data_IF_892188130189
#
_entry.id   IF_892188130189
#
_cell.length_a   1.000
_cell.length_b   1.000
_cell.length_c   1.000
_cell.angle_alpha   90.00
_cell.angle_beta   90.00
_cell.angle_gamma   90.00
#
_symmetry.space_group_name_H-M   'P 1'
#
loop_
_entity.id
_entity.type
_entity.pdbx_description
1 polymer ?
#
# COMPACT_ATOMS: atom_id res chain seq x y z
N UNK A 1 -6.20 33.86 -4.82
CA UNK A 1 -5.78 33.01 -3.30
C UNK A 1 -6.99 32.26 -3.17
N UNK A 2 -6.97 31.09 -3.68
CA UNK A 2 -8.02 30.36 -3.00
C UNK A 2 -7.68 29.32 -1.54
N UNK A 3 -8.14 29.58 -0.64
CA UNK A 3 -7.79 28.99 0.61
C UNK A 3 -8.72 27.51 0.37
N UNK A 4 -8.14 26.87 -0.48
CA UNK A 4 -8.63 24.89 -0.31
C UNK A 4 -9.09 24.97 0.98
N UNK A 5 -9.52 24.88 2.08
CA UNK A 5 -9.99 24.49 3.59
C UNK A 5 -9.51 23.00 3.00
N UNK A 6 -8.38 22.59 4.18
CA UNK A 6 -8.36 21.15 4.11
C UNK A 6 -9.46 20.84 5.15
N UNK A 7 -10.27 20.08 4.55
CA UNK A 7 -11.19 18.96 4.62
C UNK A 7 -10.66 18.11 4.90
N UNK A 8 -9.73 18.31 6.26
CA UNK A 8 -9.15 16.66 6.66
C UNK A 8 -10.09 15.64 6.82
N UNK A 9 -9.75 14.58 5.95
CA UNK A 9 -10.86 13.18 5.39
C UNK A 9 -11.46 12.69 6.85
N UNK A 10 -13.23 12.48 7.24
CA UNK A 10 -13.43 12.39 8.61
C UNK A 10 -12.85 10.94 8.75
N UNK A 11 -13.17 10.80 9.82
CA UNK A 11 -12.86 9.07 10.42
C UNK A 11 -13.43 8.17 8.90
N UNK A 12 -15.31 8.32 9.15
CA UNK A 12 -15.92 7.66 7.74
C UNK A 12 -15.17 7.32 6.50
N UNK A 13 -14.94 8.46 6.15
CA UNK A 13 -13.93 8.34 5.20
C UNK A 13 -12.92 7.65 4.92
N UNK A 14 -11.62 7.81 5.96
CA UNK A 14 -10.26 7.15 6.13
C UNK A 14 -10.97 5.57 6.24
N UNK A 15 -12.26 5.44 7.71
CA UNK A 15 -12.52 3.76 7.31
C UNK A 15 -12.84 3.12 6.29
N UNK A 16 -13.65 3.66 5.35
CA UNK A 16 -14.34 3.31 3.96
C UNK A 16 -13.65 3.28 3.12
N UNK A 17 -12.09 4.25 3.05
CA UNK A 17 -11.10 3.95 2.11
C UNK A 17 -10.24 2.50 2.82
N UNK A 18 -10.16 2.55 3.47
CA UNK A 18 -9.84 1.16 4.27
C UNK A 18 -9.62 0.29 3.95
N UNK A 19 -11.19 0.07 3.98
CA UNK A 19 -11.80 -1.44 3.99
C UNK A 19 -12.28 -1.38 2.25
N UNK A 20 -11.99 -0.25 1.54
CA UNK A 20 -11.93 -0.49 0.06
C UNK A 20 -11.06 -1.10 -0.38
N UNK A 21 -9.48 -0.36 -0.14
CA UNK A 21 -8.44 -0.56 -0.10
C UNK A 21 -8.02 -2.31 0.11
N UNK A 22 -8.28 -2.64 1.27
CA UNK A 22 -8.23 -3.83 1.94
C UNK A 22 -8.70 -4.89 0.88
N UNK A 23 -10.20 -5.10 0.28
CA UNK A 23 -10.92 -5.91 -0.44
C UNK A 23 -10.02 -5.87 -1.88
N UNK A 24 -9.49 -4.54 -2.48
CA UNK A 24 -9.13 -4.30 -3.73
C UNK A 24 -7.58 -4.90 -3.75
N UNK A 25 -6.95 -4.98 -2.31
CA UNK A 25 -5.12 -5.50 -2.24
C UNK A 25 -5.50 -7.06 -2.35
N UNK A 26 -6.89 -7.51 -1.67
CA UNK A 26 -7.44 -9.10 -1.26
C UNK A 26 -7.61 -9.81 -2.64
N UNK A 27 -8.60 -9.08 -3.41
CA UNK A 27 -8.26 -9.42 -4.92
C UNK A 27 -7.09 -9.29 -6.06
N UNK A 28 -6.46 -8.16 -5.58
CA UNK A 28 -5.37 -8.33 -6.18
C UNK A 28 -4.07 -9.48 -5.85
N UNK A 29 -4.33 -9.85 -4.57
CA UNK A 29 -3.57 -10.56 -4.39
C UNK A 29 -3.96 -12.08 -4.95
N UNK A 30 -5.01 -12.18 -4.65
CA UNK A 30 -6.05 -13.43 -5.55
C UNK A 30 -5.24 -13.73 -6.81
N UNK A 31 -5.67 -12.90 -7.92
CA UNK A 31 -5.35 -13.14 -9.24
C UNK A 31 -3.97 -13.23 -9.64
N UNK A 32 -3.18 -12.80 -8.66
CA UNK A 32 -1.34 -13.12 -9.60
C UNK A 32 -0.88 -13.77 -9.10
N UNK A 33 -1.66 -15.21 -7.82
CA UNK A 33 -1.16 -15.68 -7.45
C UNK A 33 0.16 -15.35 -6.74
N UNK A 34 -0.36 -14.26 -5.38
CA UNK A 34 0.84 -13.88 -4.87
C UNK A 34 1.66 -15.01 -3.79
N UNK A 35 2.93 -15.14 -3.83
CA UNK A 35 3.84 -16.03 -2.54
C UNK A 35 4.54 -16.82 -3.63
N UNK A 36 4.13 -17.54 -4.70
CA UNK A 36 4.92 -18.16 -5.80
C UNK A 36 5.09 -19.74 -5.16
N UNK A 37 4.66 -20.16 -4.22
CA UNK A 37 4.74 -21.01 -3.67
C UNK A 37 3.55 -21.63 -3.08
N UNK A 38 2.73 -23.06 -2.92
CA UNK A 38 1.63 -23.55 -2.61
C UNK A 38 1.38 -23.13 -0.92
N UNK A 39 2.70 -23.02 -0.02
CA UNK A 39 2.58 -22.53 1.42
C UNK A 39 2.56 -21.11 1.71
N UNK A 40 3.14 -20.34 0.94
CA UNK A 40 2.86 -18.43 0.77
C UNK A 40 1.95 -18.30 0.42
N UNK A 41 1.31 -18.44 -0.65
CA UNK A 41 -0.02 -18.66 -1.59
C UNK A 41 -0.77 -18.48 -0.06
N UNK A 42 -0.99 -19.91 0.83
CA UNK A 42 -1.92 -20.60 1.29
C UNK A 42 -1.86 -19.57 2.73
N UNK A 43 -0.76 -19.05 2.95
CA UNK A 43 -0.26 -17.86 3.85
C UNK A 43 -1.04 -16.67 3.73
N UNK A 44 -1.07 -16.18 2.77
CA UNK A 44 -1.50 -14.76 2.06
C UNK A 44 -2.81 -15.26 2.29
N UNK A 45 -3.58 -15.98 1.87
CA UNK A 45 -4.94 -16.35 1.51
C UNK A 45 -5.55 -16.36 2.53
N UNK A 46 -5.27 -17.22 3.98
CA UNK A 46 -5.76 -17.05 5.36
C UNK A 46 -5.34 -15.40 5.64
N UNK A 47 -4.43 -14.74 6.03
CA UNK A 47 -4.32 -13.56 6.16
C UNK A 47 -4.87 -12.59 5.73
N UNK A 48 -4.99 -12.27 4.59
CA UNK A 48 -5.87 -11.46 4.04
C UNK A 48 -7.43 -11.89 3.64
N UNK A 49 -7.97 -13.33 4.01
CA UNK A 49 -9.34 -13.42 4.45
C UNK A 49 -10.65 -12.59 4.90
N UNK A 50 -9.80 -11.75 6.56
CA UNK A 50 -10.16 -10.37 7.01
C UNK A 50 -10.66 -9.28 6.59
N UNK A 51 -9.65 -8.97 5.23
CA UNK A 51 -9.77 -7.82 4.41
C UNK A 51 -11.15 -8.19 3.44
N UNK A 52 -11.35 -9.53 2.99
CA UNK A 52 -12.28 -9.41 2.40
C UNK A 52 -13.76 -9.60 3.31
N UNK A 53 -13.87 -9.76 4.69
CA UNK A 53 -14.71 -9.81 5.01
C UNK A 53 -15.08 -8.46 6.05
N UNK A 54 -14.18 -6.94 5.24
CA UNK A 54 -14.31 -5.63 5.84
C UNK A 54 -13.61 -5.71 7.14
N UNK A 55 -12.87 -6.34 7.84
CA UNK A 55 -12.44 -6.04 8.96
C UNK A 55 -10.73 -5.99 8.82
N UNK A 56 -10.12 -4.67 8.62
CA UNK A 56 -9.15 -4.53 8.11
C UNK A 56 -8.12 -3.92 9.38
N UNK A 57 -8.75 -3.70 10.68
CA UNK A 57 -8.45 -3.06 11.51
C UNK A 57 -8.25 -3.66 13.12
N UNK A 58 -7.85 -5.44 12.67
CA UNK A 58 -7.25 -6.09 13.97
C UNK A 58 -5.80 -5.75 14.34
N UNK A 59 -5.45 -5.43 15.58
CA UNK A 59 -4.47 -5.28 16.10
C UNK A 59 -3.23 -6.34 15.80
N UNK A 60 -4.10 -7.57 15.58
CA UNK A 60 -2.83 -8.61 15.71
C UNK A 60 -2.30 -9.09 14.44
N UNK A 61 -3.29 -8.27 13.26
CA UNK A 61 -2.94 -8.52 11.64
C UNK A 61 -1.42 -7.84 11.74
N UNK A 62 -0.70 -6.76 12.56
CA UNK A 62 0.45 -5.98 11.89
C UNK A 62 1.37 -7.15 11.61
N UNK A 63 1.65 -7.83 12.47
CA UNK A 63 3.14 -8.86 12.05
C UNK A 63 2.51 -9.75 10.57
N UNK A 64 1.64 -10.08 10.07
CA UNK A 64 0.83 -10.89 9.40
C UNK A 64 0.59 -9.82 8.04
N UNK A 65 0.37 -9.07 8.29
CA UNK A 65 0.45 -7.71 7.15
C UNK A 65 2.48 -7.69 6.33
N UNK A 66 3.49 -7.40 7.87
CA UNK A 66 4.41 -7.20 7.45
C UNK A 66 5.30 -8.51 6.62
N UNK A 67 4.66 -9.72 7.45
CA UNK A 67 5.27 -10.65 7.04
C UNK A 67 4.52 -11.23 4.96
N UNK A 68 3.78 -10.29 4.83
CA UNK A 68 2.84 -10.74 3.57
C UNK A 68 3.45 -9.51 2.82
N UNK A 69 4.15 -8.21 3.36
CA UNK A 69 5.02 -7.16 2.76
C UNK A 69 6.06 -8.21 2.47
N UNK A 70 6.84 -8.83 2.79
CA UNK A 70 8.01 -9.64 2.72
C UNK A 70 8.14 -10.61 0.98
N UNK A 71 6.62 -11.09 1.95
CA UNK A 71 6.35 -12.22 0.36
C UNK A 71 6.49 -11.10 -0.62
N UNK A 72 5.97 -10.13 -0.75
CA UNK A 72 5.37 -9.60 -1.94
C UNK A 72 6.95 -8.94 -2.33
N UNK A 73 7.84 -8.50 -1.38
CA UNK A 73 9.33 -8.17 -2.03
C UNK A 73 10.04 -9.29 -2.92
N UNK A 74 9.89 -10.11 -2.19
CA UNK A 74 10.41 -11.70 -2.40
C UNK A 74 10.00 -12.07 -3.55
N UNK A 75 8.80 -12.05 -3.78
CA UNK A 75 7.98 -12.48 -5.42
C UNK A 75 8.75 -11.19 -6.43
N UNK A 76 8.69 -9.72 -6.42
CA UNK A 76 8.77 -8.78 -7.08
C UNK A 76 10.21 -9.01 -7.35
N UNK A 77 11.29 -9.25 -6.44
CA UNK A 77 12.51 -9.62 -6.83
C UNK A 77 13.04 -10.92 -7.66
N UNK A 78 12.18 -11.58 -7.70
CA UNK A 78 12.56 -12.87 -8.34
C UNK A 78 12.00 -12.59 -10.09
N UNK A 79 10.77 -11.80 -10.01
CA UNK A 79 10.48 -11.34 -11.52
C UNK A 79 11.54 -10.30 -12.15
N UNK A 80 12.33 -9.71 -11.63
CA UNK A 80 13.63 -8.68 -12.38
C UNK A 80 14.27 -9.52 -13.54
N UNK A 81 13.88 -8.79 -14.56
CA UNK A 81 14.78 -9.58 -16.33
C UNK A 81 15.70 -9.06 -16.32
N UNK A 82 15.64 -7.58 -15.74
CA UNK A 82 17.15 -6.89 -16.29
C UNK A 82 16.55 -5.47 -15.26
N UNK A 83 17.93 -4.77 -16.08
CA UNK A 83 18.37 -3.20 -15.82
C UNK A 83 18.38 -2.23 -17.15
N UNK A 84 17.46 -0.88 -17.09
CA UNK A 84 17.25 -0.74 -18.00
C UNK A 84 17.70 1.03 -17.77
N UNK A 85 18.73 1.60 -18.15
CA UNK A 85 19.16 2.86 -17.94
C UNK A 85 18.18 3.97 -18.66
N UNK A 86 17.30 4.66 -17.85
CA UNK A 86 16.64 5.47 -17.97
C UNK A 86 16.43 6.95 -17.44
N UNK A 87 16.27 8.01 -18.47
CA UNK A 87 16.15 9.49 -18.07
C UNK A 87 15.00 10.07 -17.49
N UNK A 88 15.40 10.33 -16.14
CA UNK A 88 14.15 11.15 -15.68
C UNK A 88 14.26 12.52 -15.40
N UNK A 89 13.68 13.79 -16.32
CA UNK A 89 13.44 15.04 -16.35
C UNK A 89 12.49 15.16 -14.73
N UNK A 90 13.57 16.31 -14.12
CA UNK A 90 13.67 16.20 -12.97
C UNK A 90 12.83 18.36 -13.01
N UNK A 91 13.65 18.59 -13.97
CA UNK A 91 13.25 20.32 -14.22
C UNK A 91 13.72 20.67 -15.71
N UNK A 92 12.98 22.26 -16.26
CA UNK A 92 13.26 22.43 -16.98
C UNK A 92 13.93 24.09 -17.48
N UNK A 93 14.45 24.47 -17.30
CA UNK A 93 15.13 25.84 -17.59
C UNK A 93 15.13 26.72 -18.63
N UNK A 94 16.25 27.30 -18.69
CA UNK A 94 17.14 28.05 -19.68
C UNK A 94 17.72 27.85 -20.61
N UNK A 95 18.85 27.16 -19.69
CA UNK A 95 19.16 25.99 -20.78
C UNK A 95 18.78 24.62 -21.09
N UNK A 96 17.60 24.49 -20.80
CA UNK A 96 17.27 23.52 -21.38
C UNK A 96 16.45 22.12 -20.31
N UNK A 97 16.14 20.93 -20.86
CA UNK A 97 16.09 19.83 -19.76
C UNK A 97 17.30 19.46 -18.94
N UNK A 98 16.79 19.67 -17.58
CA UNK A 98 18.00 18.70 -16.60
C UNK A 98 16.96 17.47 -16.03
N UNK A 99 17.85 16.80 -15.81
CA UNK A 99 17.23 15.28 -14.94
C UNK A 99 18.56 14.59 -14.82
N UNK A 100 18.27 13.50 -14.01
CA UNK A 100 19.09 12.33 -13.79
C UNK A 100 19.01 11.11 -14.75
N UNK A 101 20.14 10.43 -15.00
CA UNK A 101 19.77 8.80 -15.67
C UNK A 101 19.53 7.98 -14.19
N UNK A 102 18.69 7.55 -14.09
CA UNK A 102 18.89 6.00 -13.05
C UNK A 102 18.57 4.97 -13.52
N UNK A 103 19.19 3.90 -12.68
CA UNK A 103 18.90 2.26 -13.39
C UNK A 103 17.80 1.97 -13.19
N UNK A 104 16.62 1.33 -13.79
CA UNK A 104 15.10 0.86 -13.61
C UNK A 104 15.63 -0.33 -13.30
N UNK A 105 14.85 -1.36 -12.55
CA UNK A 105 14.37 -2.36 -12.86
C UNK A 105 13.47 -2.77 -14.07
N UNK A 106 13.54 -3.93 -14.98
CA UNK A 106 12.99 -3.94 -15.74
C UNK A 106 12.20 -5.38 -15.02
N UNK A 107 10.86 -5.49 -15.20
CA UNK A 107 9.87 -7.01 -14.81
C UNK A 107 9.51 -7.52 -16.05
N UNK A 108 9.01 -8.56 -15.14
CA UNK A 108 8.28 -9.61 -16.46
C UNK A 108 6.79 -8.93 -16.33
N UNK A 109 5.98 -9.49 -17.10
CA UNK A 109 4.36 -9.31 -16.91
C UNK A 109 3.79 -9.34 -15.70
N UNK A 110 4.20 -10.37 -15.23
CA UNK A 110 3.73 -10.33 -13.54
C UNK A 110 4.84 -9.87 -12.39
N UNK A 111 5.92 -9.50 -13.18
CA UNK A 111 6.05 -8.61 -11.79
C UNK A 111 5.38 -6.57 -11.93
N UNK A 112 4.93 -6.90 -13.39
CA UNK A 112 4.48 -5.47 -13.31
C UNK A 112 3.00 -5.85 -12.80
N UNK A 113 2.50 -6.87 -12.79
CA UNK A 113 1.10 -6.58 -11.43
C UNK A 113 1.42 -7.07 -10.38
N UNK A 114 2.11 -7.57 -9.79
CA UNK A 114 3.24 -7.32 -8.30
C UNK A 114 3.33 -5.57 -8.12
N UNK A 115 3.75 -5.41 -9.06
CA UNK A 115 3.91 -3.97 -8.65
C UNK A 115 2.83 -3.14 -8.42
N UNK A 116 1.91 -3.35 -9.16
CA UNK A 116 0.27 -3.07 -9.27
C UNK A 116 -0.53 -3.23 -7.99
N UNK A 117 -0.10 -4.65 -7.26
CA UNK A 117 -0.03 -4.88 -6.39
C UNK A 117 0.46 -4.15 -4.96
N UNK A 118 1.87 -4.03 -5.31
CA UNK A 118 2.01 -3.24 -4.50
C UNK A 118 1.55 -1.72 -3.88
N UNK A 119 1.36 -1.16 -4.84
CA UNK A 119 0.47 -0.16 -4.67
C UNK A 119 -0.26 0.34 -4.05
N UNK A 120 -1.39 -0.75 -4.34
CA UNK A 120 -2.72 -0.93 -3.71
C UNK A 120 -2.19 -1.55 -2.10
N UNK A 121 -1.55 -2.25 -2.04
CA UNK A 121 -0.94 -2.19 -0.81
C UNK A 121 -0.32 -1.45 0.62
N UNK A 122 0.23 -0.82 -0.33
CA UNK A 122 1.05 0.41 0.42
C UNK A 122 0.05 1.59 0.83
N UNK A 123 -1.22 1.86 0.07
CA UNK A 123 -2.25 2.72 -0.28
C UNK A 123 -3.02 2.13 1.00
N UNK A 124 -3.57 0.62 0.92
CA UNK A 124 -4.37 0.08 2.39
C UNK A 124 -3.47 0.49 3.24
N UNK A 125 -2.41 0.41 3.59
CA UNK A 125 -1.36 0.45 5.10
C UNK A 125 -1.53 2.07 5.21
N UNK A 126 -1.40 3.05 4.55
CA UNK A 126 -1.47 4.45 4.64
C UNK A 126 -3.04 4.62 5.60
N UNK A 127 -4.09 4.29 4.36
CA UNK A 127 -5.18 4.64 5.23
C UNK A 127 -5.39 3.97 5.83
N UNK A 128 -4.86 2.55 6.68
CA UNK A 128 -5.41 1.83 8.21
C UNK A 128 -4.50 2.48 9.02
N UNK A 129 -3.55 2.82 8.61
CA UNK A 129 -3.17 3.93 9.93
C UNK A 129 -3.52 5.28 10.22
N UNK A 130 -3.50 5.75 9.00
CA UNK A 130 -4.42 7.48 9.16
C UNK A 130 -5.79 6.92 10.21
N UNK A 131 -6.71 5.79 9.83
CA UNK A 131 -7.18 5.84 10.74
C UNK A 131 -7.52 5.18 12.07
N UNK A 132 -6.59 4.64 11.88
CA UNK A 132 -6.07 3.98 13.71
C UNK A 132 -5.37 5.36 14.42
N UNK A 133 -4.43 6.30 14.08
CA UNK A 133 -4.18 7.63 14.62
C UNK A 133 -5.30 8.37 14.50
N UNK A 134 -6.69 8.63 13.97
CA UNK A 134 -7.86 9.09 14.27
C UNK A 134 -8.42 8.71 14.88
N UNK A 135 -8.49 7.43 15.67
CA UNK A 135 -9.41 7.14 15.98
C UNK A 135 -8.46 6.83 17.97
N UNK A 136 -7.33 7.14 18.04
CA UNK A 136 -6.68 7.13 19.21
C UNK A 136 -6.84 8.81 19.44
N UNK A 137 -6.15 9.92 17.97
CA UNK A 137 -6.61 11.09 18.62
C UNK A 137 -7.87 11.33 19.32
N UNK A 138 -9.00 10.82 19.09
CA UNK A 138 -10.22 11.18 19.14
C UNK A 138 -10.19 10.75 20.82
N UNK A 139 -9.84 9.39 21.25
CA UNK A 139 -9.80 8.74 22.24
C UNK A 139 -9.24 9.59 23.41
N UNK A 140 -8.19 10.03 23.04
CA UNK A 140 -7.15 11.11 23.94
C UNK A 140 -7.83 12.30 24.23
N UNK A 141 -8.55 12.57 22.86
CA UNK A 141 -9.30 14.21 23.34
C UNK A 141 -10.65 14.31 24.46
N UNK A 142 -11.38 12.69 24.18
CA UNK A 142 -12.29 12.00 25.32
C UNK A 142 -11.61 12.30 26.66
N UNK A 143 -10.77 11.62 27.10
CA UNK A 143 -9.89 11.61 28.09
C UNK A 143 -9.59 12.98 28.58
N UNK A 144 -9.11 13.91 28.16
CA UNK A 144 -8.22 14.88 28.57
C UNK A 144 -9.68 15.54 28.99
N UNK A 145 -10.75 15.67 28.01
CA UNK A 145 -12.08 16.38 28.77
C UNK A 145 -13.04 15.72 29.65
N UNK A 146 -12.76 14.98 29.51
CA UNK A 146 -13.32 13.83 30.79
C UNK A 146 -12.45 14.16 32.18
N UNK A 147 -11.62 15.03 33.00
CA UNK A 147 -10.71 16.00 33.56
C UNK A 147 -11.23 16.85 33.93
#
# INVERSE_FOLDING_TARGET
MNTTGMRGDTLDDLATLAIRLGREFQQAAHSVWLGGTSRDYGFVERTLRRLADRNPFDPCDEASLEAVRGILEADLRAEIQGTERRFFETHYDAAGQHGEVRDCEVYSPRGEELLAVQKVFESFLVARAQTLDRVAAERALLRLLAT
#
